data_IF_331689722214
#
_entry.id   IF_331689722214
#
_cell.length_a   1.000
_cell.length_b   1.000
_cell.length_c   1.000
_cell.angle_alpha   90.00
_cell.angle_beta   90.00
_cell.angle_gamma   90.00
#
_symmetry.space_group_name_H-M   'P 1'
#
loop_
_entity.id
_entity.type
_entity.pdbx_description
1 polymer ?
#
# COMPACT_ATOMS: atom_id res chain seq x y z
N UNK A 1 -6.95 -14.10 15.77
CA UNK A 1 -6.29 -13.15 16.67
C UNK A 1 -5.38 -12.25 15.97
N UNK A 2 -5.59 -10.81 15.24
CA UNK A 2 -4.51 -10.33 14.45
C UNK A 2 -4.08 -10.13 15.56
N UNK A 3 -2.14 -10.61 16.13
CA UNK A 3 -0.70 -10.02 16.68
C UNK A 3 -0.99 -8.85 16.28
N UNK A 4 -0.98 -7.70 16.41
CA UNK A 4 -0.23 -6.49 16.61
C UNK A 4 1.01 -6.47 16.95
N UNK A 5 1.95 -6.67 15.79
CA UNK A 5 3.46 -6.88 16.53
C UNK A 5 4.05 -5.60 16.52
N UNK A 6 4.40 -4.80 17.51
CA UNK A 6 5.30 -3.23 18.27
C UNK A 6 6.56 -3.48 17.58
N UNK A 7 6.92 -4.67 17.36
CA UNK A 7 8.67 -5.06 16.79
C UNK A 7 8.48 -5.41 15.10
N UNK A 8 9.57 -4.30 14.70
CA UNK A 8 9.93 -4.60 13.36
C UNK A 8 10.44 -6.13 13.16
N UNK A 9 9.89 -7.43 12.45
CA UNK A 9 10.60 -8.33 11.93
C UNK A 9 11.88 -8.54 11.04
N UNK A 10 12.63 -7.38 10.45
CA UNK A 10 13.72 -7.74 9.95
C UNK A 10 14.93 -7.05 10.58
N UNK A 11 14.24 -6.16 11.47
CA UNK A 11 15.76 -5.66 12.57
C UNK A 11 15.46 -5.24 14.12
N UNK A 12 14.13 -6.56 14.77
CA UNK A 12 13.66 -6.07 15.93
C UNK A 12 13.66 -4.92 16.95
N UNK A 13 13.53 -3.91 16.06
CA UNK A 13 13.09 -2.37 16.87
C UNK A 13 11.95 -2.33 16.97
N UNK A 14 11.41 -1.48 17.75
CA UNK A 14 10.17 -1.25 17.84
C UNK A 14 9.54 -0.64 16.80
N UNK A 15 8.42 -0.36 16.29
CA UNK A 15 7.62 0.34 14.79
C UNK A 15 7.11 1.67 15.24
N UNK A 16 7.38 2.19 14.93
CA UNK A 16 6.60 3.70 15.32
C UNK A 16 5.45 3.72 15.55
N UNK A 17 4.43 4.00 16.64
CA UNK A 17 3.08 4.36 16.84
C UNK A 17 2.52 4.65 15.81
N UNK A 18 2.84 5.92 15.35
CA UNK A 18 1.90 7.29 14.34
C UNK A 18 2.13 6.28 12.99
N UNK A 19 2.98 5.47 12.13
CA UNK A 19 3.13 4.15 11.35
C UNK A 19 2.29 3.08 11.38
N UNK A 20 2.19 2.81 13.19
CA UNK A 20 1.32 1.53 13.38
C UNK A 20 -0.57 2.40 13.05
N UNK A 21 -0.58 3.67 13.66
CA UNK A 21 -1.94 4.16 13.57
C UNK A 21 -2.70 4.45 11.90
N UNK A 22 -1.65 4.96 11.22
CA UNK A 22 -1.49 5.23 9.71
C UNK A 22 -1.80 3.73 8.79
N UNK A 23 -0.80 2.52 9.37
CA UNK A 23 -0.71 1.16 8.50
C UNK A 23 -0.65 0.09 9.40
N UNK A 24 -2.11 -0.21 10.36
CA UNK A 24 -1.68 -0.81 11.00
C UNK A 24 -1.28 -2.22 10.87
N UNK A 25 -1.29 -3.05 9.09
CA UNK A 25 -1.08 -4.09 9.25
C UNK A 25 0.54 -4.49 8.94
N UNK A 26 1.29 -3.29 8.89
CA UNK A 26 3.09 -3.36 8.28
C UNK A 26 3.93 -3.77 9.46
N UNK A 27 4.04 -4.90 9.15
CA UNK A 27 5.24 -6.18 9.91
C UNK A 27 6.50 -5.46 10.14
N UNK A 28 7.47 -4.04 9.15
CA UNK A 28 8.27 -3.46 9.35
C UNK A 28 8.32 -1.97 10.21
N UNK A 29 9.70 -1.61 9.92
CA UNK A 29 9.53 -0.33 10.42
C UNK A 29 10.04 0.66 9.29
N UNK A 30 10.06 1.94 8.81
CA UNK A 30 10.35 3.00 8.39
C UNK A 30 11.44 2.44 7.24
N UNK A 31 12.69 2.14 8.27
CA UNK A 31 13.76 2.19 7.54
C UNK A 31 13.97 0.89 7.04
N UNK A 32 13.57 -0.37 7.22
CA UNK A 32 13.42 -1.29 6.59
C UNK A 32 12.75 -1.55 5.85
N UNK A 33 11.29 -0.73 5.59
CA UNK A 33 10.95 -0.58 4.10
C UNK A 33 11.30 0.34 3.03
N UNK A 34 12.05 1.15 3.75
CA UNK A 34 12.50 1.69 2.47
C UNK A 34 13.87 1.29 2.06
N UNK A 35 14.54 0.16 2.76
CA UNK A 35 15.50 -0.34 2.38
C UNK A 35 14.99 -1.69 1.09
N UNK A 36 14.22 -2.82 1.62
CA UNK A 36 13.75 -3.76 1.11
C UNK A 36 12.33 -3.76 0.50
N UNK A 37 11.46 -2.76 0.40
CA UNK A 37 10.16 -2.14 0.02
C UNK A 37 9.19 -2.69 1.24
N UNK A 38 7.92 -2.15 1.17
CA UNK A 38 6.48 -2.63 1.82
C UNK A 38 6.27 -3.51 1.83
N UNK A 39 6.59 -4.22 2.73
CA UNK A 39 4.92 -5.60 3.33
C UNK A 39 3.89 -5.22 2.95
N UNK A 40 3.69 -4.38 2.25
CA UNK A 40 2.24 -4.27 1.86
C UNK A 40 2.01 -4.63 0.67
N UNK A 41 0.90 -6.01 1.06
CA UNK A 41 0.28 -6.34 -0.18
C UNK A 41 -0.88 -5.86 -0.67
N UNK A 42 -0.32 -5.07 -1.89
CA UNK A 42 -0.96 -4.04 -2.50
C UNK A 42 -1.72 -5.40 -3.06
N UNK A 43 -2.98 -5.22 -3.37
CA UNK A 43 -3.80 -6.25 -4.78
C UNK A 43 -3.53 -5.11 -5.87
N UNK A 44 -3.05 -6.25 -6.57
CA UNK A 44 -2.93 -5.79 -8.15
C UNK A 44 -4.40 -5.38 -8.39
N UNK A 45 -4.57 -3.82 -8.15
CA UNK A 45 -5.98 -3.58 -9.00
C UNK A 45 -5.43 -3.07 -10.09
N UNK A 46 -6.10 -3.80 -11.04
CA UNK A 46 -5.69 -3.61 -12.53
C UNK A 46 -5.99 -2.01 -12.67
N UNK A 47 -5.03 -1.75 -13.43
CA UNK A 47 -4.87 -0.64 -13.40
C UNK A 47 -5.29 -0.68 -14.98
N UNK A 48 -6.71 -0.58 -15.34
CA UNK A 48 -7.16 -0.81 -16.33
C UNK A 48 -8.71 0.32 -16.47
N UNK A 49 -8.74 1.25 -17.09
CA UNK A 49 -9.91 1.70 -17.25
C UNK A 49 -10.71 0.59 -18.32
N UNK A 50 -12.12 0.43 -17.65
CA UNK A 50 -13.11 0.10 -18.31
C UNK A 50 -13.27 1.09 -19.60
N UNK A 51 -13.20 -0.15 -20.77
CA UNK A 51 -12.73 0.09 -22.89
C UNK A 51 -14.69 1.10 -22.79
N UNK A 52 -15.83 0.80 -22.08
CA UNK A 52 -16.70 1.92 -22.81
C UNK A 52 -16.17 3.59 -21.54
N UNK A 53 -15.73 3.57 -20.13
CA UNK A 53 -15.52 4.58 -20.16
C UNK A 53 -13.80 5.01 -20.74
N UNK A 54 -13.21 4.68 -21.48
CA UNK A 54 -12.30 5.13 -22.45
C UNK A 54 -12.87 5.74 -23.55
N UNK A 55 -14.00 4.68 -24.44
CA UNK A 55 -14.45 5.66 -25.55
C UNK A 55 -15.51 7.08 -25.18
N UNK A 56 -15.98 7.19 -24.13
CA UNK A 56 -16.85 7.96 -23.89
C UNK A 56 -15.70 9.25 -23.52
N UNK A 57 -14.50 8.96 -22.89
CA UNK A 57 -13.77 10.78 -23.40
C UNK A 57 -13.43 10.73 -24.76
N UNK A 58 -12.81 9.78 -25.27
CA UNK A 58 -12.52 10.39 -26.69
C UNK A 58 -14.12 10.82 -27.52
N UNK A 59 -14.90 10.19 -27.08
CA UNK A 59 -16.13 10.89 -27.45
C UNK A 59 -16.28 12.47 -27.67
N UNK A 60 -16.31 12.87 -25.85
CA UNK A 60 -16.33 14.34 -25.62
C UNK A 60 -14.99 15.01 -26.42
N UNK A 61 -14.30 14.76 -26.86
CA UNK A 61 -13.52 15.69 -27.64
C UNK A 61 -14.12 16.57 -29.45
N UNK A 62 -15.06 15.41 -29.91
CA UNK A 62 -15.54 15.89 -30.60
C UNK A 62 -16.87 16.90 -30.85
N UNK A 63 -16.80 17.76 -29.84
CA UNK A 63 -18.16 18.19 -30.07
C UNK A 63 -17.44 19.85 -30.42
#
# INVERSE_FOLDING_TARGET
MIMFFHTCIKCGRLINPERLEVLPETRICKDCAEKLGSDMIIKDTKIGMDLDTYKDLLGAIRS
#
